data_IF_721720997931
#
_entry.id   IF_721720997931
#
_cell.length_a   1.000
_cell.length_b   1.000
_cell.length_c   1.000
_cell.angle_alpha   90.00
_cell.angle_beta   90.00
_cell.angle_gamma   90.00
#
_symmetry.space_group_name_H-M   'P 1'
#
loop_
_entity.id
_entity.type
_entity.pdbx_description
1 polymer ?
#
# COMPACT_ATOMS: atom_id res chain seq x y z
N UNK A 1 22.18 1.29 28.17
CA UNK A 1 21.41 1.59 27.65
C UNK A 1 20.56 0.30 26.29
N UNK A 2 19.71 -0.08 26.81
CA UNK A 2 19.51 -1.29 25.96
C UNK A 2 18.31 -0.64 24.79
N UNK A 3 18.74 -0.85 23.73
CA UNK A 3 17.44 -0.51 22.65
C UNK A 3 16.41 -1.36 22.48
N UNK A 4 15.03 -0.88 22.66
CA UNK A 4 13.76 -1.83 22.59
C UNK A 4 13.64 -2.15 21.11
N UNK A 5 14.49 -1.83 20.32
CA UNK A 5 14.62 -2.33 18.54
C UNK A 5 14.09 -3.94 18.82
N UNK A 6 13.18 -4.81 19.03
CA UNK A 6 13.24 -5.95 18.53
C UNK A 6 13.49 -6.15 17.26
N UNK A 7 14.29 -6.81 17.05
CA UNK A 7 14.82 -6.66 15.67
C UNK A 7 13.83 -7.88 14.66
N UNK A 8 13.51 -8.88 15.48
CA UNK A 8 12.21 -9.56 14.73
C UNK A 8 11.02 -9.06 14.55
N UNK A 9 10.12 -8.07 14.67
CA UNK A 9 9.32 -7.95 14.55
C UNK A 9 8.69 -6.99 13.38
N UNK A 10 8.86 -7.51 12.14
CA UNK A 10 8.40 -6.83 11.11
C UNK A 10 7.00 -6.39 11.11
N UNK A 11 7.20 -5.07 11.33
CA UNK A 11 5.52 -4.84 10.90
C UNK A 11 4.48 -5.58 10.00
N UNK A 12 3.54 -5.97 9.73
CA UNK A 12 2.72 -6.49 9.42
C UNK A 12 2.11 -5.65 8.31
N UNK A 13 2.04 -4.71 7.75
CA UNK A 13 1.73 -3.96 7.04
C UNK A 13 1.33 -4.25 5.82
N UNK A 14 0.32 -4.38 4.82
CA UNK A 14 -0.08 -4.29 3.80
C UNK A 14 0.23 -2.92 2.94
N UNK A 15 0.98 -2.76 1.77
CA UNK A 15 1.10 -2.14 0.53
C UNK A 15 -0.58 -2.02 -0.06
N UNK A 16 -1.09 -0.68 -0.42
CA UNK A 16 -2.23 -0.75 -0.47
C UNK A 16 -2.44 0.48 -1.71
N UNK A 17 -2.84 -0.63 -3.32
CA UNK A 17 -2.39 0.75 -4.37
C UNK A 17 -4.07 0.55 -4.53
N UNK A 18 -5.23 1.85 -4.50
CA UNK A 18 -6.33 2.19 -5.23
C UNK A 18 -6.01 2.87 -6.56
N UNK A 19 -7.12 2.22 -7.75
CA UNK A 19 -6.60 2.50 -8.89
C UNK A 19 -8.01 2.38 -9.89
N UNK A 20 -8.28 3.75 -9.77
CA UNK A 20 -9.25 3.86 -10.28
C UNK A 20 -9.77 3.63 -11.54
N UNK A 21 -9.21 4.47 -12.25
CA UNK A 21 -8.83 3.71 -13.84
C UNK A 21 -10.39 4.01 -14.57
N UNK A 22 -10.76 3.05 -15.68
CA UNK A 22 -11.90 3.06 -16.38
C UNK A 22 -13.15 2.44 -15.54
N UNK A 23 -13.05 2.36 -14.13
CA UNK A 23 -14.17 1.41 -13.34
C UNK A 23 -14.78 2.49 -12.63
N UNK A 24 -14.42 3.50 -12.54
CA UNK A 24 -15.12 4.77 -11.64
C UNK A 24 -15.31 4.86 -10.12
N UNK A 25 -14.22 3.52 -9.87
CA UNK A 25 -14.37 3.25 -8.69
C UNK A 25 -13.28 4.26 -7.20
N UNK A 26 -12.80 4.55 -8.22
CA UNK A 26 -11.70 5.51 -7.51
C UNK A 26 -12.11 6.06 -6.14
N UNK A 27 -13.68 6.57 -5.59
CA UNK A 27 -13.64 7.05 -4.74
C UNK A 27 -13.94 6.12 -3.07
N UNK A 28 -13.98 4.98 -3.96
CA UNK A 28 -14.96 3.92 -2.91
C UNK A 28 -13.49 2.95 -2.23
N UNK A 29 -12.50 2.72 -3.43
CA UNK A 29 -11.29 2.55 -3.06
C UNK A 29 -10.47 3.41 -2.74
N UNK A 30 -10.34 4.79 -2.65
CA UNK A 30 -9.67 5.41 -1.90
C UNK A 30 -10.08 5.76 -0.55
N UNK A 31 -11.20 5.45 -0.55
CA UNK A 31 -12.12 5.52 1.03
C UNK A 31 -11.58 4.30 1.49
N UNK A 32 -11.82 3.10 1.18
CA UNK A 32 -11.49 1.78 1.86
C UNK A 32 -9.95 1.98 2.17
N UNK A 33 -8.94 2.37 1.38
CA UNK A 33 -7.44 2.14 1.41
C UNK A 33 -6.92 3.17 2.77
N UNK A 34 -7.79 4.70 2.86
CA UNK A 34 -7.53 5.31 3.63
C UNK A 34 -7.92 5.09 5.26
N UNK A 35 -9.71 4.17 5.01
CA UNK A 35 -9.69 3.82 6.39
C UNK A 35 -8.63 2.41 6.81
N UNK A 36 -8.12 1.33 6.01
CA UNK A 36 -6.96 0.66 6.42
C UNK A 36 -5.71 1.33 6.77
N UNK A 37 -5.53 2.53 6.65
CA UNK A 37 -4.47 3.01 6.68
C UNK A 37 -4.22 4.09 8.13
N UNK A 38 -5.80 4.25 8.52
CA UNK A 38 -6.52 5.16 9.75
C UNK A 38 -6.34 4.13 10.81
N UNK A 39 -6.58 2.62 10.16
CA UNK A 39 -6.88 1.40 11.16
C UNK A 39 -5.34 1.03 11.54
N UNK A 40 -4.42 1.39 10.79
CA UNK A 40 -2.97 1.17 11.30
C UNK A 40 -2.51 -0.21 10.52
N UNK A 41 -3.52 -0.69 9.84
CA UNK A 41 -3.35 -2.55 8.70
C UNK A 41 -2.74 -2.02 7.52
N UNK A 42 -2.67 -0.88 6.69
CA UNK A 42 -1.59 -0.72 5.54
C UNK A 42 -0.98 0.89 5.47
N UNK A 43 -0.13 0.70 4.23
CA UNK A 43 0.44 1.81 3.71
C UNK A 43 -0.06 2.39 2.83
N UNK A 44 -0.84 3.14 2.59
CA UNK A 44 -1.23 3.37 1.15
C UNK A 44 0.14 3.94 -0.19
N UNK A 45 0.55 3.14 -1.08
CA UNK A 45 1.28 3.79 -2.49
C UNK A 45 0.01 4.29 -3.41
N UNK A 46 0.99 5.20 -3.69
CA UNK A 46 0.25 5.66 -5.54
C UNK A 46 1.31 4.18 -6.23
N UNK A 47 0.11 3.48 -7.28
CA UNK A 47 0.57 2.62 -8.32
C UNK A 47 1.61 3.38 -8.86
N UNK A 48 1.28 5.13 -9.54
CA UNK A 48 2.49 5.35 -10.27
C UNK A 48 3.95 5.61 -9.54
N UNK A 49 3.89 6.02 -8.39
CA UNK A 49 4.97 6.03 -7.57
C UNK A 49 6.19 4.98 -7.73
N UNK A 50 5.44 3.51 -7.75
CA UNK A 50 6.23 2.30 -8.13
C UNK A 50 6.16 2.12 -9.52
N UNK A 51 5.91 2.58 -10.57
CA UNK A 51 5.87 2.52 -12.13
C UNK A 51 6.84 2.83 -12.29
N UNK A 52 7.38 4.40 -11.69
CA UNK A 52 8.18 5.63 -11.65
C UNK A 52 9.47 5.22 -11.07
N UNK A 53 9.85 4.45 -10.38
CA UNK A 53 10.68 3.77 -9.09
C UNK A 53 11.35 4.39 -8.33
N UNK A 54 10.25 5.02 -7.45
CA UNK A 54 10.47 6.04 -6.54
C UNK A 54 10.75 5.33 -4.96
N UNK A 55 12.20 5.50 -5.22
CA UNK A 55 13.29 4.29 -4.12
C UNK A 55 12.40 4.13 -2.71
N UNK A 56 12.32 5.19 -2.35
CA UNK A 56 11.71 5.17 -0.81
C UNK A 56 9.99 4.70 -0.71
N UNK A 57 9.51 4.91 -1.80
CA UNK A 57 8.34 3.72 -1.83
C UNK A 57 8.81 2.26 -2.60
N UNK A 58 9.05 1.84 -3.24
CA UNK A 58 9.76 1.08 -3.19
C UNK A 58 10.25 -0.09 -2.06
N UNK A 59 11.34 0.15 -1.67
CA UNK A 59 11.60 -0.33 -0.52
C UNK A 59 10.68 -0.63 0.58
N UNK A 60 9.78 0.02 1.16
CA UNK A 60 8.61 -0.16 1.81
C UNK A 60 7.75 -0.97 1.96
N UNK A 61 7.32 -1.14 -0.12
CA UNK A 61 6.25 -1.99 -1.02
C UNK A 61 7.09 -3.22 -0.82
N UNK A 62 8.22 -3.98 -1.20
CA UNK A 62 8.76 -4.66 -0.88
C UNK A 62 8.94 -5.33 0.31
N UNK A 63 9.02 -4.58 1.46
CA UNK A 63 9.09 -5.04 2.80
C UNK A 63 7.96 -5.58 3.19
N UNK A 64 6.61 -5.17 3.15
CA UNK A 64 5.25 -5.39 3.24
C UNK A 64 4.85 -6.65 3.04
N UNK A 65 3.96 -7.36 4.01
CA UNK A 65 3.56 -8.60 3.86
C UNK A 65 2.43 -9.21 2.93
N UNK A 66 2.04 -8.15 1.55
CA UNK A 66 1.55 -8.36 0.67
C UNK A 66 1.17 -6.95 0.17
N UNK A 67 1.03 -7.34 -1.37
CA UNK A 67 0.02 -5.80 -2.01
C UNK A 67 -0.82 -5.84 -1.89
N UNK A 68 -1.83 -4.98 -1.40
CA UNK A 68 -3.32 -4.97 -1.78
C UNK A 68 -3.39 -4.17 -3.09
N UNK A 69 -3.99 -4.48 -4.52
CA UNK A 69 -4.59 -3.73 -5.75
C UNK A 69 -6.36 -3.54 -5.10
N UNK A 70 -6.37 -2.41 -5.48
CA UNK A 70 -8.07 -2.60 -5.27
C UNK A 70 -8.10 -1.43 -6.56
N UNK A 71 -8.45 -2.43 -8.02
CA UNK A 71 -8.69 -1.71 -8.50
C UNK A 71 -10.12 -2.55 -9.37
N UNK A 72 -11.08 -2.09 -10.58
CA UNK A 72 -12.00 -2.38 -10.46
C UNK A 72 -11.87 -2.68 -12.72
N UNK A 73 -10.95 -2.27 -12.90
CA UNK A 73 -10.94 -2.54 -14.12
C UNK A 73 -10.57 -3.86 -14.40
N UNK A 74 -10.83 -4.48 -15.79
CA UNK A 74 -10.13 -5.38 -16.56
C UNK A 74 -8.87 -5.51 -16.72
N UNK A 75 -7.88 -4.19 -16.67
CA UNK A 75 -6.44 -4.60 -16.42
C UNK A 75 -5.53 -4.33 -15.22
N UNK A 76 -5.00 -5.35 -15.49
CA UNK A 76 -4.46 -6.01 -14.34
C UNK A 76 -3.20 -4.97 -13.45
N UNK A 77 -3.18 -4.10 -13.18
CA UNK A 77 -2.23 -2.80 -13.52
C UNK A 77 -1.60 -2.84 -11.83
#
# INVERSE_FOLDING_TARGET
MSCCCNPGVRIRYYAVCACSEASNTGQIGDRAARQLAAEKIAKMSCTAAIAVGDQEIMDWTVAATAVVTIDGCEKDC
#
